data_IF_727410830935
#
_entry.id   IF_727410830935
#
_cell.length_a   1.000
_cell.length_b   1.000
_cell.length_c   1.000
_cell.angle_alpha   90.00
_cell.angle_beta   90.00
_cell.angle_gamma   90.00
#
_symmetry.space_group_name_H-M   'P 1'
#
loop_
_entity.id
_entity.type
_entity.pdbx_description
1 polymer ?
#
# COMPACT_ATOMS: atom_id res chain seq x y z
N UNK A 1 4.78 35.16 -0.99
CA UNK A 1 4.94 34.25 -1.29
C UNK A 1 4.51 32.51 -0.93
N UNK A 2 3.91 32.88 0.41
CA UNK A 2 3.05 31.83 1.40
C UNK A 2 1.82 31.26 0.54
N UNK A 3 1.60 32.35 0.39
CA UNK A 3 0.12 31.80 -0.39
C UNK A 3 0.00 30.79 -1.77
N UNK A 4 1.22 30.84 -2.76
CA UNK A 4 1.43 30.42 -3.30
C UNK A 4 1.92 29.05 -3.84
N UNK A 5 2.49 28.53 -2.58
CA UNK A 5 3.48 27.66 -1.85
C UNK A 5 2.28 26.39 -1.61
N UNK A 6 0.84 27.34 -0.31
CA UNK A 6 -0.18 26.62 -0.24
C UNK A 6 -1.01 25.92 -1.14
N UNK A 7 -1.38 26.84 -2.27
CA UNK A 7 -2.22 26.23 -3.32
C UNK A 7 -1.46 25.21 -4.09
N UNK A 8 -0.39 25.19 -4.11
CA UNK A 8 0.45 24.68 -4.99
C UNK A 8 1.06 23.15 -3.79
N UNK A 9 0.79 23.37 -3.03
CA UNK A 9 0.61 21.70 -2.11
C UNK A 9 -0.73 21.05 -2.02
N UNK A 10 -1.52 22.38 -2.08
CA UNK A 10 -2.94 21.28 -2.48
C UNK A 10 -3.58 20.56 -4.08
N UNK A 11 -2.96 21.13 -4.60
CA UNK A 11 -3.18 21.01 -6.14
C UNK A 11 -2.18 19.40 -6.23
N UNK A 12 -0.98 19.56 -5.44
CA UNK A 12 -0.33 18.59 -5.56
C UNK A 12 -0.95 17.02 -4.86
N UNK A 13 -1.84 17.70 -3.63
CA UNK A 13 -2.55 16.69 -2.74
C UNK A 13 -3.47 16.14 -3.99
N UNK A 14 -4.17 16.75 -4.40
CA UNK A 14 -5.43 16.56 -4.62
C UNK A 14 -5.31 15.68 -6.48
N UNK A 15 -4.21 16.18 -6.99
CA UNK A 15 -3.58 15.03 -7.95
C UNK A 15 -3.18 13.58 -7.54
N UNK A 16 -2.60 13.57 -6.81
CA UNK A 16 -2.18 12.68 -5.99
C UNK A 16 -3.66 11.55 -5.07
N UNK A 17 -4.58 12.07 -4.65
CA UNK A 17 -5.49 11.49 -4.40
C UNK A 17 -6.47 11.02 -5.69
N UNK A 18 -6.72 11.52 -6.77
CA UNK A 18 -6.78 11.72 -7.92
C UNK A 18 -6.43 10.18 -8.89
N UNK A 19 -5.20 10.39 -8.68
CA UNK A 19 -4.43 8.79 -9.18
C UNK A 19 -4.63 7.79 -8.63
N UNK A 20 -4.62 8.33 -6.86
CA UNK A 20 -5.03 6.73 -6.22
C UNK A 20 -6.47 6.20 -6.57
N UNK A 21 -7.32 7.15 -6.62
CA UNK A 21 -8.64 6.61 -7.20
C UNK A 21 -8.65 5.75 -8.29
N UNK A 22 -7.77 6.75 -9.36
CA UNK A 22 -7.65 5.81 -11.23
C UNK A 22 -6.97 4.43 -10.55
N UNK A 23 -5.73 4.57 -9.90
CA UNK A 23 -5.16 3.04 -9.83
C UNK A 23 -5.88 2.02 -8.97
N UNK A 24 -6.96 2.27 -8.02
CA UNK A 24 -8.15 1.76 -7.41
C UNK A 24 -9.35 1.32 -8.40
N UNK A 25 -9.82 2.14 -9.10
CA UNK A 25 -10.57 1.69 -10.53
C UNK A 25 -9.91 0.82 -11.85
N UNK A 26 -8.56 0.68 -12.33
CA UNK A 26 -8.30 0.25 -12.83
C UNK A 26 -7.60 -1.43 -11.92
N UNK A 27 -7.27 -1.53 -11.05
CA UNK A 27 -7.23 -2.43 -9.93
C UNK A 27 -8.17 -3.27 -10.13
N UNK A 28 -9.36 -2.38 -10.21
CA UNK A 28 -10.72 -3.30 -9.64
C UNK A 28 -10.99 -3.88 -11.19
N UNK A 29 -10.84 -3.11 -12.31
CA UNK A 29 -10.95 -3.45 -13.53
C UNK A 29 -10.22 -5.05 -13.84
N UNK A 30 -9.16 -4.99 -13.62
CA UNK A 30 -7.66 -6.03 -13.97
C UNK A 30 -8.05 -7.16 -13.16
N UNK A 31 -8.60 -7.53 -11.65
CA UNK A 31 -9.20 -8.51 -10.61
C UNK A 31 -10.26 -8.56 -11.06
N UNK A 32 -10.94 -8.37 -12.16
CA UNK A 32 -12.13 -8.81 -12.33
C UNK A 32 -13.36 -8.74 -11.20
N UNK A 33 -12.80 -8.23 -10.36
CA UNK A 33 -13.99 -8.22 -9.02
C UNK A 33 -15.69 -8.03 -9.54
N UNK A 34 -16.23 -8.80 -8.87
CA UNK A 34 -18.03 -8.29 -9.51
C UNK A 34 -18.47 -7.34 -8.46
N UNK A 35 -18.80 -5.89 -9.24
CA UNK A 35 -18.51 -4.73 -8.54
C UNK A 35 -20.35 -4.61 -7.98
N UNK A 36 -20.82 -5.31 -7.43
CA UNK A 36 -21.86 -5.04 -6.60
C UNK A 36 -22.11 -3.57 -5.55
N UNK A 37 -23.32 -3.13 -5.74
CA UNK A 37 -23.42 -2.06 -4.83
C UNK A 37 -22.77 -1.92 -3.86
N UNK A 38 -22.96 -2.90 -3.06
CA UNK A 38 -22.21 -2.90 -1.64
C UNK A 38 -20.98 -2.97 -1.56
N UNK A 39 -20.18 -3.57 -2.72
CA UNK A 39 -18.70 -3.83 -2.62
C UNK A 39 -18.22 -2.40 -3.27
N UNK A 40 -19.03 -1.77 -4.35
CA UNK A 40 -19.05 -0.52 -4.71
C UNK A 40 -18.72 0.63 -3.65
N UNK A 41 -19.95 0.51 -2.78
CA UNK A 41 -19.66 1.87 -1.40
C UNK A 41 -18.91 1.41 -0.83
N UNK A 42 -18.34 0.24 -0.37
CA UNK A 42 -17.55 -0.16 0.84
C UNK A 42 -15.70 -0.03 0.18
N UNK A 43 -15.72 -0.28 -1.31
CA UNK A 43 -14.38 0.43 -1.85
C UNK A 43 -14.43 2.22 -1.45
N UNK A 44 -15.59 2.73 -1.75
CA UNK A 44 -15.63 4.16 -2.15
C UNK A 44 -15.53 4.68 -0.61
N UNK A 45 -16.39 3.90 0.45
CA UNK A 45 -16.17 4.23 1.87
C UNK A 45 -14.64 4.24 2.28
N UNK A 46 -14.01 3.21 2.60
CA UNK A 46 -12.33 2.68 2.47
C UNK A 46 -11.95 3.83 1.66
N UNK A 47 -11.49 3.92 0.23
CA UNK A 47 -10.74 4.73 -0.11
C UNK A 47 -11.24 6.61 0.51
N UNK A 48 -12.21 7.08 0.65
CA UNK A 48 -12.64 8.21 1.00
C UNK A 48 -11.66 8.43 2.39
N UNK A 49 -12.19 7.30 3.18
CA UNK A 49 -11.32 7.62 4.81
C UNK A 49 -9.65 7.49 4.60
N UNK A 50 -8.86 6.63 3.56
CA UNK A 50 -7.45 6.85 2.92
C UNK A 50 -6.93 8.10 3.04
N UNK A 51 -7.93 8.78 1.89
CA UNK A 51 -7.36 10.05 1.41
C UNK A 51 -7.46 11.54 2.52
N UNK A 52 -8.81 10.92 3.11
CA UNK A 52 -8.75 12.02 4.48
C UNK A 52 -7.76 11.68 4.97
N UNK A 53 -7.38 10.58 5.83
CA UNK A 53 -6.15 10.25 6.29
C UNK A 53 -4.62 10.30 5.70
N UNK A 54 -4.94 11.21 4.49
CA UNK A 54 -3.66 11.67 3.51
C UNK A 54 -2.60 10.27 3.61
N UNK A 55 -3.45 9.19 2.98
CA UNK A 55 -2.61 8.03 2.98
C UNK A 55 -2.13 8.18 1.24
N UNK A 56 -3.10 8.82 0.81
CA UNK A 56 -2.46 8.52 -1.02
C UNK A 56 -1.05 8.13 -1.41
N UNK A 57 -0.12 8.59 -0.92
CA UNK A 57 1.10 8.86 -1.28
C UNK A 57 2.17 7.78 -0.99
N UNK A 58 1.58 7.43 0.15
CA UNK A 58 2.14 6.26 1.05
C UNK A 58 1.74 4.87 0.20
N UNK A 59 0.41 4.86 -0.17
CA UNK A 59 -0.07 3.69 -0.86
C UNK A 59 0.28 3.66 -2.03
N UNK A 60 0.31 4.87 -3.19
CA UNK A 60 1.28 4.88 -4.28
C UNK A 60 2.44 4.53 -3.92
N UNK A 61 3.49 4.94 -3.31
CA UNK A 61 4.67 4.61 -3.20
C UNK A 61 5.25 3.36 -2.81
N UNK A 62 4.19 2.98 -1.55
CA UNK A 62 4.03 0.99 -1.62
C UNK A 62 3.59 -0.01 -2.77
N UNK A 63 2.88 0.60 -3.51
CA UNK A 63 2.55 -0.19 -4.94
C UNK A 63 3.28 0.05 -5.97
N UNK A 64 4.05 0.71 -6.09
CA UNK A 64 5.22 1.28 -7.12
C UNK A 64 6.61 0.18 -6.88
N UNK A 65 6.90 0.11 -4.85
CA UNK A 65 7.88 -0.73 -4.39
C UNK A 65 7.53 -2.53 -5.03
N UNK A 66 5.94 -2.72 -4.56
CA UNK A 66 5.71 -3.95 -5.09
C UNK A 66 5.85 -4.47 -6.32
N UNK A 67 5.25 -3.24 -7.02
CA UNK A 67 5.21 -3.81 -8.71
C UNK A 67 6.14 -3.63 -9.41
N UNK A 68 7.98 -2.64 -8.77
CA UNK A 68 8.92 -2.71 -9.16
C UNK A 68 9.63 -3.87 -8.64
N UNK A 69 9.24 -4.36 -7.36
CA UNK A 69 10.19 -5.95 -7.01
C UNK A 69 9.68 -7.09 -7.64
N UNK A 70 8.32 -7.13 -8.30
CA UNK A 70 7.86 -8.17 -8.99
C UNK A 70 8.36 -8.21 -10.35
N UNK A 71 8.53 -7.14 -11.04
CA UNK A 71 9.19 -6.53 -12.51
C UNK A 71 10.35 -7.00 -12.10
N UNK A 72 11.36 -6.55 -11.65
CA UNK A 72 13.10 -6.43 -11.90
C UNK A 72 13.46 -7.81 -11.10
N UNK A 73 13.12 -8.16 -9.97
CA UNK A 73 13.01 -9.09 -8.84
C UNK A 73 12.40 -10.44 -9.37
N UNK A 74 11.24 -10.50 -9.23
CA UNK A 74 10.29 -11.48 -9.84
C UNK A 74 9.73 -11.77 -8.42
N UNK A 75 9.68 -10.79 -7.17
CA UNK A 75 9.72 -10.99 -6.27
C UNK A 75 8.20 -10.72 -5.60
N UNK A 76 7.52 -11.49 -5.62
CA UNK A 76 5.86 -11.37 -4.89
C UNK A 76 5.63 -11.37 -3.19
N UNK A 77 5.21 -10.90 -2.68
CA UNK A 77 4.80 -10.74 -1.51
C UNK A 77 3.87 -11.59 -1.32
N UNK A 78 4.08 -12.10 -0.68
CA UNK A 78 2.74 -12.97 0.37
C UNK A 78 2.06 -12.42 0.92
N UNK A 79 0.37 -13.14 1.12
CA UNK A 79 -0.27 -12.24 1.72
C UNK A 79 -0.32 -11.41 2.99
N UNK A 80 0.20 -10.37 3.57
CA UNK A 80 0.64 -9.74 4.58
C UNK A 80 -0.59 -10.19 5.65
N UNK A 81 0.53 -10.04 6.79
CA UNK A 81 -0.31 -9.54 7.80
C UNK A 81 -0.52 -7.97 8.51
N UNK A 82 -0.94 -7.48 9.05
CA UNK A 82 -1.51 -5.55 9.70
C UNK A 82 -2.44 -5.21 9.04
N UNK A 83 -2.43 -4.17 9.02
CA UNK A 83 -3.64 -2.83 9.35
C UNK A 83 -4.37 -3.18 8.06
N UNK A 84 -3.95 -3.32 6.63
CA UNK A 84 -4.28 -3.37 5.83
C UNK A 84 -4.47 -4.56 5.08
N UNK A 85 -4.45 -5.69 5.55
CA UNK A 85 -4.41 -6.84 5.10
C UNK A 85 -5.73 -7.26 4.79
N UNK A 86 -6.96 -6.76 5.32
CA UNK A 86 -8.51 -6.91 5.01
C UNK A 86 -8.90 -5.79 4.08
N UNK A 87 -7.98 -4.67 3.39
CA UNK A 87 -8.13 -3.59 3.11
C UNK A 87 -8.50 -4.36 1.15
N UNK A 88 -9.67 -3.86 0.84
CA UNK A 88 -10.47 -3.77 -0.73
C UNK A 88 -9.43 -3.12 -1.68
N UNK A 89 -9.00 -2.05 -1.04
CA UNK A 89 -8.14 -1.55 -1.82
C UNK A 89 -6.83 -1.75 -2.12
N UNK A 90 -6.13 -1.98 -0.80
CA UNK A 90 -4.78 -2.39 -1.07
C UNK A 90 -4.37 -3.48 -1.69
N UNK A 91 -5.80 -4.29 -2.09
CA UNK A 91 -6.18 -5.67 -2.83
C UNK A 91 -5.80 -5.64 -4.37
N UNK A 92 -6.80 -3.92 -4.53
CA UNK A 92 -6.93 -3.84 -6.05
C UNK A 92 -5.71 -2.81 -6.43
N UNK A 93 -4.99 -2.36 -5.64
CA UNK A 93 -3.91 -1.87 -6.12
C UNK A 93 -2.78 -3.16 -6.06
N UNK A 94 -2.70 -4.27 -6.29
CA UNK A 94 -1.81 -5.07 -6.23
C UNK A 94 -0.83 -4.98 -5.15
N UNK A 95 -1.18 -4.55 -3.52
CA UNK A 95 -0.37 -4.39 -2.61
C UNK A 95 -0.17 -5.86 -1.75
N UNK A 96 -1.62 -6.23 -1.84
CA UNK A 96 -1.75 -7.76 -1.05
C UNK A 96 -2.49 -8.82 -2.35
N UNK A 97 -1.59 -9.87 -2.17
CA UNK A 97 -1.86 -10.80 -3.20
C UNK A 97 -3.62 -11.85 -2.82
N UNK A 98 -3.98 -11.87 -1.56
CA UNK A 98 -4.81 -12.42 -1.21
C UNK A 98 -6.36 -11.61 -1.00
N UNK A 99 -7.61 -12.34 -1.62
CA UNK A 99 -8.47 -11.31 -1.63
C UNK A 99 -9.45 -11.82 -0.47
N UNK A 100 -9.46 -10.26 0.16
CA UNK A 100 -10.47 -10.10 1.67
C UNK A 100 -11.27 -10.53 1.46
N UNK A 101 -12.27 -10.52 0.69
CA UNK A 101 -13.24 -11.15 0.60
C UNK A 101 -13.95 -12.41 1.05
N UNK A 102 -13.19 -13.01 0.32
CA UNK A 102 -13.29 -14.87 0.11
C UNK A 102 -12.21 -15.39 1.96
N UNK A 103 -10.81 -14.54 1.94
CA UNK A 103 -10.95 -15.05 3.54
C UNK A 103 -11.70 -14.26 4.93
N UNK A 104 -12.44 -13.74 4.49
CA UNK A 104 -13.58 -13.19 5.94
C UNK A 104 -12.53 -12.16 6.60
N UNK A 105 -11.39 -11.44 5.76
CA UNK A 105 -10.82 -11.09 6.39
C UNK A 105 -10.60 -9.32 6.87
N UNK A 106 -12.32 -9.26 6.44
CA UNK A 106 -12.97 -7.43 6.64
C UNK A 106 -12.89 -6.66 7.30
N UNK A 107 -12.16 -5.65 7.58
CA UNK A 107 -11.52 -4.35 8.45
C UNK A 107 -12.78 -3.82 8.34
N UNK A 108 -13.91 -3.60 9.55
CA UNK A 108 -14.23 -2.08 9.33
C UNK A 108 -13.24 -0.77 8.97
N UNK A 109 -14.14 0.05 8.64
CA UNK A 109 -13.49 0.84 7.64
C UNK A 109 -12.95 2.03 8.82
N UNK A 110 -13.46 1.89 9.90
CA UNK A 110 -13.04 3.03 10.86
C UNK A 110 -11.92 2.44 11.69
N UNK A 111 -11.51 1.82 11.64
CA UNK A 111 -10.43 1.10 12.21
C UNK A 111 -8.81 1.30 11.75
N UNK A 112 -8.54 1.94 11.21
CA UNK A 112 -7.03 2.80 10.82
C UNK A 112 -6.49 3.34 11.87
N UNK A 113 -5.08 3.04 12.28
CA UNK A 113 -4.74 3.49 13.29
C UNK A 113 -3.02 4.06 12.56
N UNK A 114 -2.87 5.32 12.73
CA UNK A 114 -2.07 6.03 12.11
C UNK A 114 -0.74 6.08 13.25
N UNK A 115 0.65 5.46 12.83
CA UNK A 115 0.77 5.51 11.42
C UNK A 115 0.49 3.62 11.42
N UNK A 116 -0.07 3.58 9.76
CA UNK A 116 -0.14 2.28 9.73
C UNK A 116 0.80 1.24 9.40
N UNK A 117 0.94 0.11 10.36
CA UNK A 117 1.61 -0.80 10.04
C UNK A 117 1.30 -1.64 9.41
N UNK A 118 2.84 -2.36 8.54
CA UNK A 118 2.41 -3.25 7.44
C UNK A 118 3.60 -4.00 7.16
N UNK A 119 3.53 -5.41 7.57
CA UNK A 119 4.26 -6.63 7.41
C UNK A 119 4.43 -7.32 5.86
N UNK A 120 5.51 -6.89 4.81
CA UNK A 120 5.59 -7.56 3.59
C UNK A 120 6.21 -9.28 4.20
N UNK A 121 5.84 -10.21 3.67
CA UNK A 121 6.36 -11.48 3.95
C UNK A 121 7.12 -11.86 2.45
N UNK A 122 8.33 -12.12 2.27
CA UNK A 122 9.41 -11.90 0.89
C UNK A 122 10.30 -13.79 1.55
N UNK A 123 10.24 -14.28 0.29
CA UNK A 123 11.58 -15.34 0.82
C UNK A 123 12.81 -14.89 1.05
N UNK A 124 13.56 -15.71 1.72
CA UNK A 124 14.33 -15.25 2.62
C UNK A 124 15.58 -15.15 0.98
N UNK A 125 15.86 -15.75 -0.11
CA UNK A 125 16.97 -15.06 -0.85
C UNK A 125 16.15 -13.82 -1.23
N UNK A 126 14.95 -13.63 -1.40
CA UNK A 126 14.47 -12.60 -2.05
C UNK A 126 14.70 -10.63 -1.10
N UNK A 127 14.33 -11.30 -0.06
CA UNK A 127 14.11 -9.89 0.46
C UNK A 127 15.26 -9.54 0.75
N UNK A 128 16.27 -9.57 0.55
CA UNK A 128 17.86 -9.02 0.78
C UNK A 128 17.65 -7.99 -0.60
N UNK A 129 17.51 -8.44 -1.80
CA UNK A 129 17.81 -7.88 -2.94
C UNK A 129 16.23 -6.66 -2.93
N UNK A 130 15.04 -7.26 -2.48
CA UNK A 130 14.17 -6.23 -2.83
C UNK A 130 14.40 -4.68 -1.76
N UNK A 131 14.80 -5.04 -0.05
CA UNK A 131 15.70 -4.18 0.03
C UNK A 131 16.64 -3.13 -0.33
N UNK A 132 17.57 -3.45 -0.73
CA UNK A 132 18.38 -2.93 -1.95
C UNK A 132 18.36 -2.38 -2.98
N UNK A 133 16.62 -2.82 -3.87
CA UNK A 133 15.98 -2.35 -4.80
C UNK A 133 15.64 -1.16 -4.69
N UNK A 134 14.87 -0.85 -3.19
CA UNK A 134 14.05 -0.19 -2.88
C UNK A 134 15.54 1.22 -2.11
N UNK A 135 16.48 0.37 -1.66
CA UNK A 135 17.43 1.95 -1.12
C UNK A 135 18.15 1.87 -2.65
N UNK A 136 18.40 1.64 -3.89
CA UNK A 136 19.03 1.67 -5.12
C UNK A 136 18.27 2.74 -5.96
N UNK A 137 16.53 2.42 -5.76
CA UNK A 137 15.93 3.61 -6.65
C UNK A 137 15.62 4.66 -5.78
N UNK A 138 16.00 4.73 -4.21
CA UNK A 138 15.92 6.20 -3.80
C UNK A 138 14.67 6.29 -2.61
N UNK A 139 13.62 5.54 -2.66
CA UNK A 139 12.63 4.95 -2.14
C UNK A 139 12.88 5.29 -0.32
N UNK A 140 13.05 6.70 0.11
CA UNK A 140 13.35 7.16 1.05
C UNK A 140 14.08 6.50 2.18
N UNK A 141 14.35 6.53 3.69
CA UNK A 141 15.58 5.86 4.59
C UNK A 141 14.99 4.80 5.11
N UNK A 142 15.17 3.56 4.27
CA UNK A 142 15.11 2.34 4.83
C UNK A 142 16.52 2.04 6.65
N UNK A 143 15.75 1.72 7.44
CA UNK A 143 16.32 1.56 8.67
C UNK A 143 16.28 0.25 9.08
N UNK A 144 17.02 -0.78 9.55
CA UNK A 144 17.15 -1.53 10.57
C UNK A 144 16.55 -1.81 11.57
N UNK A 145 15.65 -2.45 12.24
CA UNK A 145 15.20 -2.42 13.90
C UNK A 145 15.08 -3.74 14.03
N UNK A 146 15.61 -4.88 15.49
CA UNK A 146 15.84 -6.03 15.90
C UNK A 146 16.45 -6.94 14.67
N UNK A 147 17.21 -6.65 13.48
CA UNK A 147 17.65 -7.24 12.28
C UNK A 147 16.68 -7.37 11.29
N UNK A 148 15.71 -6.34 11.37
CA UNK A 148 14.74 -6.32 10.57
C UNK A 148 14.72 -4.99 9.97
N UNK A 149 14.57 -5.23 8.32
CA UNK A 149 14.75 -3.68 7.30
C UNK A 149 13.17 -3.35 7.91
N UNK A 150 12.95 -2.27 7.67
CA UNK A 150 11.54 -1.48 7.71
C UNK A 150 12.07 -0.03 7.01
N UNK A 151 11.25 0.11 6.22
CA UNK A 151 10.51 1.26 5.29
C UNK A 151 9.79 2.58 6.35
N UNK A 152 10.16 3.51 6.79
CA UNK A 152 9.67 4.84 7.32
C UNK A 152 8.87 5.52 6.78
N UNK A 153 8.09 5.75 6.64
CA UNK A 153 7.02 7.03 5.67
C UNK A 153 6.37 7.73 6.33
N UNK A 154 5.76 8.88 6.10
CA UNK A 154 5.24 9.90 7.09
C UNK A 154 4.03 9.47 8.04
N UNK A 155 3.10 8.43 7.63
CA UNK A 155 1.95 7.83 7.70
C UNK A 155 2.16 6.12 8.23
N UNK A 156 3.15 5.34 8.18
CA UNK A 156 3.56 4.32 7.20
C UNK A 156 4.35 3.48 7.39
N UNK A 157 4.64 2.81 8.04
CA UNK A 157 5.75 1.82 8.37
C UNK A 157 5.27 0.28 7.90
N UNK A 158 6.57 0.09 6.72
CA UNK A 158 6.45 -1.42 6.32
C UNK A 158 7.64 -2.10 6.41
N UNK A 159 7.32 -3.19 7.59
CA UNK A 159 8.14 -4.06 7.75
C UNK A 159 8.46 -5.44 7.22
N UNK A 160 9.59 -5.44 6.39
CA UNK A 160 10.05 -6.90 5.46
C UNK A 160 10.80 -8.06 6.11
N UNK A 161 9.67 -8.77 6.60
CA UNK A 161 10.11 -10.40 7.10
C UNK A 161 10.13 -11.31 5.86
N UNK A 162 11.16 -12.29 6.50
CA UNK A 162 11.32 -13.92 6.00
C UNK A 162 9.73 -14.59 6.19
N UNK A 163 9.51 -15.24 4.71
CA UNK A 163 8.45 -16.11 5.23
C UNK A 163 9.63 -17.18 6.45
N UNK A 164 8.89 -17.84 7.58
CA UNK A 164 9.44 -18.75 7.71
C UNK A 164 8.63 -19.91 7.33
N UNK A 165 9.21 -20.86 6.69
CA UNK A 165 8.99 -22.15 6.32
C UNK A 165 9.02 -22.89 7.13
#
# INVERSE_FOLDING_TARGET
MERTKRRKAELAKRTKDESLQFQVEWGIHNLGLELTDEMRTRIDDELRLLLNLGLADNLLTLKAIVDGARQDLEAVPEPFKGNLAGSIVAYCLGITTGNPLEKNLLKPVDEYALPLQLTLYYDNAVRNRVVDWIKAHGYQEVKTRLSQPILKMDKMVVEFKRVVK
#
